data_IF_816108274031
#
_entry.id   IF_816108274031
#
_cell.length_a   1.000
_cell.length_b   1.000
_cell.length_c   1.000
_cell.angle_alpha   90.00
_cell.angle_beta   90.00
_cell.angle_gamma   90.00
#
_symmetry.space_group_name_H-M   'P 1'
#
loop_
_entity.id
_entity.type
_entity.pdbx_description
1 polymer ?
#
# COMPACT_ATOMS: atom_id res chain seq x y z
N UNK A 1 13.79 10.72 8.22
CA UNK A 1 14.00 12.00 8.02
C UNK A 1 15.31 12.76 8.00
N UNK A 2 15.60 13.32 9.23
CA UNK A 2 16.56 13.98 9.42
C UNK A 2 18.06 13.29 8.47
N UNK A 3 18.13 11.91 8.95
CA UNK A 3 19.08 11.24 8.26
C UNK A 3 19.36 11.97 6.62
N UNK A 4 18.40 12.16 6.28
CA UNK A 4 18.51 12.43 4.81
C UNK A 4 18.95 14.13 4.59
N UNK A 5 18.53 15.00 6.02
CA UNK A 5 19.34 16.07 5.70
C UNK A 5 20.29 16.30 6.02
N UNK A 6 21.45 15.08 6.90
CA UNK A 6 22.93 15.06 7.12
C UNK A 6 23.53 14.70 5.96
N UNK A 7 22.83 13.80 5.61
CA UNK A 7 23.80 13.05 3.90
C UNK A 7 23.90 14.11 3.44
N UNK A 8 22.57 14.77 3.04
CA UNK A 8 22.58 15.88 1.71
C UNK A 8 23.18 17.28 2.40
N UNK A 9 23.54 17.05 3.59
CA UNK A 9 24.56 18.59 4.23
C UNK A 9 25.88 18.07 3.48
N UNK A 10 26.76 16.78 4.47
CA UNK A 10 28.10 15.90 4.08
C UNK A 10 27.99 15.90 2.16
N UNK A 11 27.13 16.04 1.81
CA UNK A 11 27.55 15.76 0.01
C UNK A 11 27.82 16.95 -0.54
N UNK A 12 26.74 17.79 0.15
CA UNK A 12 26.95 19.30 0.01
C UNK A 12 27.98 19.54 0.18
N UNK A 13 28.96 19.97 1.15
CA UNK A 13 29.92 20.01 1.60
C UNK A 13 31.12 19.21 0.65
N UNK A 14 30.95 17.98 0.54
CA UNK A 14 32.25 17.26 -0.48
C UNK A 14 32.14 17.72 -1.98
N UNK A 15 30.94 18.30 -2.95
CA UNK A 15 30.90 18.90 -3.61
C UNK A 15 31.21 20.25 -3.93
N UNK A 16 30.87 21.22 -2.71
CA UNK A 16 31.63 22.29 -2.54
C UNK A 16 33.59 22.30 -2.62
N UNK A 17 33.25 21.17 -1.81
CA UNK A 17 35.35 20.65 -1.84
C UNK A 17 35.25 20.65 -3.17
N UNK A 18 34.87 19.80 -3.78
CA UNK A 18 35.12 19.34 -5.41
C UNK A 18 35.19 20.46 -6.20
N UNK A 19 33.99 21.29 -5.76
CA UNK A 19 34.67 22.42 -6.87
C UNK A 19 35.64 23.92 -6.84
N UNK A 20 36.26 23.94 -5.26
CA UNK A 20 36.88 24.54 -5.27
C UNK A 20 38.48 23.70 -5.25
N UNK A 21 38.73 22.66 -5.32
CA UNK A 21 39.97 21.59 -5.80
C UNK A 21 39.92 21.80 -7.40
N UNK A 22 39.19 21.99 -7.94
CA UNK A 22 38.84 22.04 -9.33
C UNK A 22 38.36 23.20 -10.14
N UNK A 23 39.16 24.20 -9.17
CA UNK A 23 38.72 25.82 -9.67
C UNK A 23 39.94 26.23 -10.95
N UNK A 24 40.45 25.16 -11.26
CA UNK A 24 41.43 25.12 -12.58
C UNK A 24 40.48 25.95 -13.44
N UNK A 25 41.25 27.57 -13.65
CA UNK A 25 40.51 27.73 -15.28
C UNK A 25 40.34 27.01 -16.70
N UNK A 26 39.15 27.09 -17.43
CA UNK A 26 39.43 25.80 -19.13
C UNK A 26 38.02 27.08 -19.45
N UNK A 27 38.97 27.16 -20.69
CA UNK A 27 38.18 28.52 -21.86
C UNK A 27 37.26 27.56 -22.67
N UNK A 28 35.70 28.06 -22.25
CA UNK A 28 34.83 27.53 -23.07
C UNK A 28 33.79 27.90 -24.41
N UNK A 29 34.31 27.14 -25.65
CA UNK A 29 34.09 27.92 -26.85
C UNK A 29 32.09 27.38 -27.05
N UNK A 30 31.76 28.58 -26.85
CA UNK A 30 29.91 28.42 -27.26
C UNK A 30 29.88 28.91 -28.55
N UNK A 31 29.85 28.42 -30.08
CA UNK A 31 29.73 28.84 -31.50
C UNK A 31 30.06 30.06 -31.94
N UNK A 32 30.12 31.19 -31.26
CA UNK A 32 30.97 32.29 -31.43
C UNK A 32 31.34 33.04 -30.22
N UNK A 33 31.09 32.81 -28.90
CA UNK A 33 31.84 33.14 -27.13
C UNK A 33 32.44 32.09 -27.23
N UNK A 34 33.43 33.04 -26.31
CA UNK A 34 34.43 32.16 -25.47
C UNK A 34 33.95 32.75 -24.20
N UNK A 35 34.59 32.20 -22.90
CA UNK A 35 34.72 32.89 -21.66
C UNK A 35 35.33 31.88 -20.74
N UNK A 36 35.90 31.88 -19.93
CA UNK A 36 37.04 31.44 -19.05
C UNK A 36 36.12 30.92 -17.70
N UNK A 37 36.35 29.59 -17.79
CA UNK A 37 34.92 29.24 -16.31
C UNK A 37 35.65 28.27 -15.47
N UNK A 38 35.76 28.09 -14.22
CA UNK A 38 36.40 26.39 -13.45
C UNK A 38 35.95 25.53 -13.89
N UNK A 39 36.62 24.24 -14.06
CA UNK A 39 36.07 22.71 -14.73
C UNK A 39 34.87 22.88 -13.72
N UNK A 40 35.45 22.58 -12.38
CA UNK A 40 34.40 22.49 -11.21
C UNK A 40 32.73 23.26 -11.20
N UNK A 41 32.90 24.40 -11.49
CA UNK A 41 31.77 25.18 -11.73
C UNK A 41 30.84 24.58 -13.28
N UNK A 42 31.76 24.30 -14.39
CA UNK A 42 30.89 23.79 -15.30
C UNK A 42 30.53 22.82 -14.84
N UNK A 43 31.07 21.50 -14.53
CA UNK A 43 30.24 20.09 -14.09
C UNK A 43 29.03 20.17 -13.37
N UNK A 44 29.15 21.36 -12.06
CA UNK A 44 28.36 21.85 -11.07
C UNK A 44 26.70 22.03 -11.81
N UNK A 45 27.27 22.96 -12.35
CA UNK A 45 26.07 23.86 -13.59
C UNK A 45 25.23 22.91 -14.38
N UNK A 46 26.03 21.88 -15.12
CA UNK A 46 25.84 21.13 -15.81
C UNK A 46 24.77 20.16 -15.08
N UNK A 47 25.16 19.36 -14.21
CA UNK A 47 24.57 18.53 -13.42
C UNK A 47 23.05 19.03 -12.94
N UNK A 48 23.32 20.40 -12.26
CA UNK A 48 22.14 21.18 -11.68
C UNK A 48 21.13 21.16 -12.86
N UNK A 49 21.49 21.76 -13.90
CA UNK A 49 20.61 21.81 -15.44
C UNK A 49 20.06 20.57 -15.50
N UNK A 50 20.40 19.48 -15.42
CA UNK A 50 20.51 18.20 -15.51
C UNK A 50 18.97 17.71 -14.61
N UNK A 51 19.35 17.58 -13.51
CA UNK A 51 18.54 17.33 -12.01
C UNK A 51 17.27 18.22 -11.93
N UNK A 52 17.41 19.45 -12.55
CA UNK A 52 16.07 20.53 -12.68
C UNK A 52 15.42 20.48 -13.49
N UNK A 53 15.59 19.44 -14.82
CA UNK A 53 15.52 19.01 -15.89
C UNK A 53 14.87 17.60 -15.70
N UNK A 54 15.04 16.72 -15.40
CA UNK A 54 14.94 15.12 -14.96
C UNK A 54 13.58 15.39 -13.66
N UNK A 55 13.93 16.13 -12.91
CA UNK A 55 13.10 16.50 -11.87
C UNK A 55 11.45 17.15 -12.44
N UNK A 56 11.62 18.28 -12.87
CA UNK A 56 11.13 18.84 -13.69
C UNK A 56 10.13 18.10 -14.58
N UNK A 57 10.33 17.63 -15.79
CA UNK A 57 9.66 16.16 -16.32
C UNK A 57 9.24 15.15 -15.48
N UNK A 58 9.49 14.81 -14.89
CA UNK A 58 8.99 14.06 -13.24
C UNK A 58 7.56 14.34 -12.99
N UNK A 59 7.43 16.05 -12.30
CA UNK A 59 6.82 16.48 -11.76
C UNK A 59 5.54 16.61 -12.78
N UNK A 60 5.89 17.66 -13.73
CA UNK A 60 4.97 17.65 -14.93
C UNK A 60 4.38 16.24 -15.50
N UNK A 61 5.04 15.29 -15.23
CA UNK A 61 4.17 14.06 -16.07
C UNK A 61 3.27 13.39 -15.00
N UNK A 62 3.48 13.38 -13.84
CA UNK A 62 2.66 13.27 -13.01
C UNK A 62 1.44 13.98 -12.83
N UNK A 63 1.66 15.40 -13.26
CA UNK A 63 0.21 16.42 -12.89
C UNK A 63 -0.55 15.98 -14.03
N UNK A 64 0.12 15.73 -15.02
CA UNK A 64 -0.75 15.17 -16.22
C UNK A 64 -1.62 13.83 -16.00
N UNK A 65 -0.90 12.94 -15.10
CA UNK A 65 -1.51 11.63 -15.34
C UNK A 65 -2.95 11.81 -13.43
N UNK A 66 -2.25 12.61 -13.13
CA UNK A 66 -3.45 13.11 -12.19
C UNK A 66 -4.49 13.48 -12.63
N UNK A 67 -4.40 14.83 -14.03
CA UNK A 67 -5.91 15.76 -14.53
C UNK A 67 -6.57 14.56 -15.55
N UNK A 68 -5.86 13.12 -15.58
CA UNK A 68 -6.63 12.37 -16.64
C UNK A 68 -7.67 11.36 -15.58
N UNK A 69 -8.24 11.66 -14.32
CA UNK A 69 -9.42 10.69 -13.73
C UNK A 69 -10.89 11.35 -14.30
N UNK A 70 -11.25 10.91 -15.43
CA UNK A 70 -12.58 10.55 -15.31
C UNK A 70 -13.31 9.68 -13.90
N UNK A 71 -14.08 10.57 -13.18
CA UNK A 71 -14.95 9.64 -12.01
C UNK A 71 -16.15 9.03 -13.05
N UNK A 72 -15.75 7.69 -13.09
CA UNK A 72 -16.62 7.06 -14.47
C UNK A 72 -16.41 5.53 -13.07
N UNK A 73 -17.42 5.70 -12.61
CA UNK A 73 -17.57 3.83 -12.43
C UNK A 73 -16.53 3.22 -11.16
N UNK A 74 -17.06 3.57 -9.36
CA UNK A 74 -17.04 2.46 -9.14
C UNK A 74 -17.69 2.00 -7.96
N UNK A 75 -19.07 3.26 -7.71
CA UNK A 75 -20.00 3.10 -6.90
C UNK A 75 -21.12 1.61 -7.29
N UNK A 76 -20.38 0.84 -8.01
CA UNK A 76 -21.29 -0.35 -8.06
C UNK A 76 -20.81 -1.35 -7.69
N UNK A 77 -20.51 -2.08 -6.69
CA UNK A 77 -19.80 -3.30 -5.76
C UNK A 77 -19.89 -2.87 -4.24
N UNK A 78 -21.41 -2.18 -3.60
CA UNK A 78 -22.13 -2.78 -2.70
C UNK A 78 -23.52 -3.07 -3.16
N UNK A 79 -23.83 -3.56 -4.17
CA UNK A 79 -25.07 -3.95 -4.57
C UNK A 79 -25.53 -5.36 -4.98
N UNK A 80 -24.07 -6.46 -4.64
CA UNK A 80 -23.58 -7.82 -5.14
C UNK A 80 -23.14 -8.10 -2.98
N UNK A 81 -23.92 -7.83 -2.03
CA UNK A 81 -24.27 -8.55 -0.48
C UNK A 81 -26.19 -8.17 -0.23
N UNK A 82 -26.89 -8.11 -0.88
CA UNK A 82 -27.99 -8.30 -0.77
C UNK A 82 -29.04 -9.21 -1.34
N UNK A 83 -28.02 -10.58 -1.91
CA UNK A 83 -29.10 -11.53 -2.34
C UNK A 83 -28.50 -12.42 -2.32
N UNK A 84 -27.94 -12.65 -1.08
CA UNK A 84 -27.34 -14.07 -0.70
C UNK A 84 -27.59 -14.10 1.16
N UNK A 85 -28.24 -13.68 1.67
CA UNK A 85 -28.49 -13.02 3.13
C UNK A 85 -30.21 -13.30 3.11
N UNK A 86 -31.33 -13.69 2.34
CA UNK A 86 -32.59 -13.84 2.83
C UNK A 86 -32.86 -15.68 3.18
N UNK A 87 -32.19 -16.52 3.42
CA UNK A 87 -32.48 -17.84 3.33
C UNK A 87 -31.75 -18.26 5.16
N UNK A 88 -31.26 -17.67 6.01
CA UNK A 88 -31.06 -17.84 7.19
C UNK A 88 -31.24 -16.60 8.21
N UNK A 89 -31.99 -16.55 9.57
CA UNK A 89 -32.49 -15.97 10.29
C UNK A 89 -33.37 -14.71 10.86
N UNK A 90 -34.63 -15.28 11.19
CA UNK A 90 -35.33 -14.73 12.12
C UNK A 90 -36.25 -16.19 12.65
N UNK A 91 -36.21 -16.58 13.85
CA UNK A 91 -35.98 -16.29 15.11
C UNK A 91 -35.43 -17.40 16.26
N UNK A 92 -34.76 -16.92 16.59
CA UNK A 92 -34.05 -16.01 18.48
C UNK A 92 -35.20 -17.25 19.36
N UNK A 93 -34.77 -17.82 20.20
CA UNK A 93 -34.56 -18.17 21.67
C UNK A 93 -35.99 -18.98 22.08
N UNK A 94 -35.18 -20.29 22.41
CA UNK A 94 -35.05 -20.11 24.92
C UNK A 94 -34.83 -21.22 24.73
N UNK A 95 -34.10 -21.06 25.82
CA UNK A 95 -33.59 -22.17 27.14
C UNK A 95 -33.48 -23.68 26.92
N UNK A 96 -32.57 -24.23 27.75
CA UNK A 96 -32.17 -25.39 28.09
C UNK A 96 -32.84 -26.49 28.67
N UNK A 97 -32.91 -27.68 28.38
CA UNK A 97 -33.40 -28.84 29.03
C UNK A 97 -31.95 -29.80 30.07
N UNK A 98 -31.62 -29.13 31.08
CA UNK A 98 -31.90 -29.44 32.53
C UNK A 98 -31.92 -30.96 32.45
N UNK A 99 -31.16 -31.67 33.19
CA UNK A 99 -31.37 -32.92 34.35
C UNK A 99 -32.13 -34.07 33.58
N UNK A 100 -30.83 -34.74 33.41
CA UNK A 100 -31.45 -36.50 34.04
C UNK A 100 -31.94 -36.92 35.33
N UNK A 101 -33.46 -37.34 35.15
CA UNK A 101 -33.13 -38.68 36.25
C UNK A 101 -33.95 -39.36 35.68
N UNK A 102 -32.99 -40.50 35.76
CA UNK A 102 -33.14 -41.89 35.70
C UNK A 102 -34.56 -42.39 36.70
N UNK A 103 -35.12 -43.31 36.19
CA UNK A 103 -35.96 -43.53 37.29
C UNK A 103 -37.47 -42.79 36.64
N UNK A 104 -38.40 -44.08 36.14
CA UNK A 104 -39.73 -43.87 36.22
C UNK A 104 -40.33 -45.10 35.31
N UNK A 105 -40.00 -46.33 35.83
CA UNK A 105 -41.11 -47.47 35.73
C UNK A 105 -42.04 -47.75 34.61
N UNK A 106 -41.78 -48.35 34.08
CA UNK A 106 -42.89 -49.26 33.15
C UNK A 106 -42.79 -50.79 33.44
N UNK A 107 -43.15 -51.75 34.12
CA UNK A 107 -43.99 -52.18 33.67
C UNK A 107 -43.27 -53.81 32.81
N UNK A 108 -43.52 -54.83 34.35
CA UNK A 108 -42.30 -55.95 33.15
C UNK A 108 -43.33 -56.62 31.93
N UNK A 109 -42.52 -57.04 31.15
CA UNK A 109 -43.63 -58.02 30.25
C UNK A 109 -42.38 -58.92 29.49
N UNK A 110 -41.72 -59.53 29.99
CA UNK A 110 -40.64 -60.59 29.94
C UNK A 110 -40.93 -61.73 30.44
N UNK A 111 -42.19 -62.13 31.21
CA UNK A 111 -42.67 -63.49 31.77
C UNK A 111 -43.54 -64.26 30.99
N UNK A 112 -44.09 -63.69 29.58
CA UNK A 112 -45.18 -63.87 29.20
C UNK A 112 -44.82 -64.67 27.25
N UNK A 113 -43.43 -64.65 27.34
CA UNK A 113 -43.11 -65.65 25.99
C UNK A 113 -42.70 -66.97 27.16
N UNK A 114 -43.38 -67.74 27.19
CA UNK A 114 -43.53 -69.27 27.21
C UNK A 114 -44.56 -70.39 27.79
N UNK A 115 -45.78 -70.06 26.79
CA UNK A 115 -46.82 -70.90 26.74
C UNK A 115 -47.60 -70.57 25.64
N UNK A 116 -47.00 -70.76 24.24
CA UNK A 116 -47.73 -71.07 23.23
C UNK A 116 -46.48 -71.68 22.21
N UNK A 117 -45.47 -72.84 22.47
CA UNK A 117 -45.22 -73.25 21.59
C UNK A 117 -44.51 -74.17 22.04
N UNK A 118 -44.83 -75.56 23.04
CA UNK A 118 -45.13 -77.06 23.85
C UNK A 118 -45.84 -77.11 24.34
#
# INVERSE_FOLDING_TARGET
MQALFLVALIFAVLVAVFALQNAYPVTIYFLRWQFEASLGLVILFSLLIGAVSLGGFGLLHQAKTKFRKPRGKGEKRQAEQADIVDSDENEVGEEKPLLNPEVADRGGEKDFLKKLED
#
